data_IF_117905581770
#
_entry.id   IF_117905581770
#
_cell.length_a   1.000
_cell.length_b   1.000
_cell.length_c   1.000
_cell.angle_alpha   90.00
_cell.angle_beta   90.00
_cell.angle_gamma   90.00
#
_symmetry.space_group_name_H-M   'P 1'
#
loop_
_entity.id
_entity.type
_entity.pdbx_description
1 polymer ?
#
# COMPACT_ATOMS: atom_id res chain seq x y z
N UNK A 1 17.88 -15.77 36.32
CA UNK A 1 16.90 -16.66 35.62
C UNK A 1 16.47 -16.35 34.29
N UNK A 2 16.86 -17.14 33.21
CA UNK A 2 17.26 -16.21 31.75
C UNK A 2 15.70 -17.01 31.23
N UNK A 3 14.84 -15.66 31.43
CA UNK A 3 13.41 -15.71 30.50
C UNK A 3 13.34 -16.18 29.28
N UNK A 4 13.39 -16.99 28.75
CA UNK A 4 13.21 -17.35 27.49
C UNK A 4 12.10 -16.52 27.01
N UNK A 5 11.56 -15.47 26.33
CA UNK A 5 9.91 -15.65 25.82
C UNK A 5 10.23 -16.33 24.49
N UNK A 6 9.40 -17.39 24.30
CA UNK A 6 9.24 -17.62 23.42
C UNK A 6 8.20 -17.08 22.28
N UNK A 7 8.72 -16.57 21.34
CA UNK A 7 7.90 -16.09 20.73
C UNK A 7 7.02 -16.93 19.94
N UNK A 8 6.10 -16.69 20.00
CA UNK A 8 4.88 -17.72 19.56
C UNK A 8 4.18 -16.97 18.43
N UNK A 9 4.77 -16.96 17.31
CA UNK A 9 4.09 -17.17 15.38
C UNK A 9 3.41 -18.15 15.82
N UNK A 10 1.23 -17.16 15.82
CA UNK A 10 0.23 -17.72 15.94
C UNK A 10 0.02 -17.97 14.37
N UNK A 11 0.37 -19.21 13.56
CA UNK A 11 -0.53 -19.53 12.45
C UNK A 11 -2.00 -19.77 12.18
N UNK A 12 -2.63 -18.73 12.14
CA UNK A 12 -3.95 -19.18 12.07
C UNK A 12 -4.52 -19.85 10.76
N UNK A 13 -4.30 -21.02 10.24
CA UNK A 13 -4.39 -21.56 9.43
C UNK A 13 -6.15 -21.78 9.36
N UNK A 14 -6.67 -21.50 8.74
CA UNK A 14 -8.39 -22.18 7.64
C UNK A 14 -8.65 -23.27 7.24
N UNK A 15 -8.50 -24.49 7.69
CA UNK A 15 -8.74 -25.58 7.07
C UNK A 15 -10.03 -26.07 6.89
N UNK A 16 -10.83 -26.23 7.17
CA UNK A 16 -11.97 -27.25 6.49
C UNK A 16 -13.52 -26.33 6.49
N UNK A 17 -13.63 -24.65 7.01
CA UNK A 17 -14.58 -24.20 6.35
C UNK A 17 -14.25 -23.16 4.70
N UNK A 18 -13.16 -23.54 4.62
CA UNK A 18 -12.46 -22.57 3.70
C UNK A 18 -13.20 -22.76 1.88
N UNK A 19 -13.56 -24.71 1.84
CA UNK A 19 -14.15 -24.60 0.77
C UNK A 19 -15.93 -23.77 0.59
N UNK A 20 -16.41 -23.81 1.68
CA UNK A 20 -17.86 -23.51 1.19
C UNK A 20 -17.63 -21.52 1.43
N UNK A 21 -16.86 -21.47 2.09
CA UNK A 21 -16.81 -19.86 2.16
C UNK A 21 -16.21 -19.46 0.87
N UNK A 22 -15.48 -19.96 0.19
CA UNK A 22 -14.90 -19.66 -1.15
C UNK A 22 -16.14 -20.06 -1.82
N UNK A 23 -16.77 -20.87 -2.17
CA UNK A 23 -17.97 -20.94 -3.08
C UNK A 23 -19.01 -19.85 -2.80
N UNK A 24 -19.14 -19.62 -1.37
CA UNK A 24 -20.08 -18.48 -1.02
C UNK A 24 -19.70 -17.21 -1.81
N UNK A 25 -18.47 -16.44 -1.36
CA UNK A 25 -17.63 -15.87 -2.13
C UNK A 25 -17.72 -15.66 -3.48
N UNK A 26 -17.59 -17.19 -4.10
CA UNK A 26 -17.77 -16.42 -5.85
C UNK A 26 -18.86 -16.58 -6.22
N UNK A 27 -19.83 -17.24 -5.87
CA UNK A 27 -21.36 -16.97 -5.83
C UNK A 27 -22.01 -15.23 -5.90
N UNK A 28 -21.41 -15.03 -4.34
CA UNK A 28 -21.88 -13.80 -3.93
C UNK A 28 -21.26 -12.47 -5.37
N UNK A 29 -20.06 -12.42 -5.95
CA UNK A 29 -19.41 -11.69 -6.75
C UNK A 29 -19.94 -12.32 -8.42
N UNK A 30 -20.38 -13.02 -8.13
CA UNK A 30 -21.41 -13.47 -9.83
C UNK A 30 -22.57 -12.90 -9.77
N UNK A 31 -23.51 -12.80 -8.55
CA UNK A 31 -24.49 -11.67 -8.42
C UNK A 31 -24.39 -10.52 -9.26
N UNK A 32 -23.27 -9.92 -8.23
CA UNK A 32 -22.70 -8.60 -8.66
C UNK A 32 -22.96 -7.93 -9.72
N UNK A 33 -23.07 -6.81 -10.53
CA UNK A 33 -23.82 -6.38 -12.04
C UNK A 33 -22.48 -6.37 -12.63
N UNK A 34 -22.48 -6.33 -13.71
CA UNK A 34 -20.79 -6.47 -14.63
C UNK A 34 -21.24 -3.97 -14.39
N UNK A 35 -19.86 -4.01 -14.10
CA UNK A 35 -19.85 -2.69 -13.61
C UNK A 35 -18.72 -1.94 -14.80
N UNK A 36 -17.83 -2.83 -15.63
CA UNK A 36 -16.84 -2.93 -16.07
C UNK A 36 -16.68 -3.14 -17.64
N UNK A 37 -16.11 -2.57 -18.82
CA UNK A 37 -15.63 -3.11 -19.79
C UNK A 37 -14.19 -2.82 -20.33
N UNK A 38 -13.89 -3.92 -21.52
CA UNK A 38 -12.50 -3.89 -21.66
C UNK A 38 -12.70 -3.11 -22.84
N UNK A 39 -11.55 -1.93 -23.20
CA UNK A 39 -11.97 -0.96 -24.67
C UNK A 39 -10.03 -0.99 -24.75
N UNK A 40 -10.30 -1.08 -25.91
CA UNK A 40 -8.75 -0.87 -26.60
C UNK A 40 -8.41 0.61 -26.74
N UNK A 41 -7.40 1.59 -26.11
CA UNK A 41 -7.50 2.44 -25.74
C UNK A 41 -5.53 2.66 -26.24
N UNK A 42 -5.40 3.64 -27.47
CA UNK A 42 -3.81 3.60 -27.57
C UNK A 42 -3.05 2.48 -28.01
N UNK A 43 -3.75 1.28 -28.01
CA UNK A 43 -3.25 0.04 -28.42
C UNK A 43 -3.25 -0.98 -27.18
N UNK A 44 -3.96 0.04 -26.01
CA UNK A 44 -3.48 -0.77 -24.56
C UNK A 44 -5.22 -1.28 -24.50
N UNK A 45 -5.05 -2.68 -24.33
CA UNK A 45 -6.45 -2.88 -23.00
C UNK A 45 -6.73 -2.55 -21.98
N UNK A 46 -7.72 -1.52 -22.14
CA UNK A 46 -8.13 -1.15 -20.49
C UNK A 46 -8.84 -1.33 -20.28
N UNK A 47 -9.13 -1.69 -18.77
CA UNK A 47 -10.55 -1.79 -17.97
C UNK A 47 -11.36 -0.47 -17.98
N UNK A 48 -12.21 -0.26 -18.22
CA UNK A 48 -12.81 0.76 -17.86
C UNK A 48 -14.32 0.97 -16.85
N UNK A 49 -14.28 1.58 -16.14
CA UNK A 49 -15.48 1.26 -15.08
C UNK A 49 -16.51 2.25 -14.82
N UNK A 50 -17.69 2.28 -14.84
CA UNK A 50 -18.98 3.25 -14.77
C UNK A 50 -19.37 3.00 -13.31
N UNK A 51 -18.59 4.36 -12.58
CA UNK A 51 -19.03 4.65 -11.25
C UNK A 51 -20.71 4.36 -11.16
N UNK A 52 -21.77 4.98 -12.26
CA UNK A 52 -22.92 4.61 -11.78
C UNK A 52 -23.51 3.56 -11.75
N UNK A 53 -22.75 2.42 -12.26
CA UNK A 53 -23.73 1.02 -12.16
C UNK A 53 -23.13 0.41 -10.66
N UNK A 54 -21.93 1.00 -9.60
CA UNK A 54 -21.73 0.29 -8.65
C UNK A 54 -23.18 0.79 -7.63
N UNK A 55 -23.71 -0.01 -7.64
CA UNK A 55 -25.14 -0.10 -6.88
C UNK A 55 -24.91 -0.70 -5.96
N UNK A 56 -24.43 -2.04 -6.28
CA UNK A 56 -24.25 -3.24 -5.40
C UNK A 56 -23.32 -3.09 -4.27
N UNK A 57 -23.58 -3.85 -2.94
CA UNK A 57 -22.55 -3.55 -2.17
C UNK A 57 -22.39 -4.90 -1.86
N UNK A 58 -20.97 -5.57 -1.45
CA UNK A 58 -20.69 -6.71 -0.77
C UNK A 58 -19.75 -6.50 0.14
N UNK A 59 -19.97 -7.74 0.76
CA UNK A 59 -18.70 -7.85 2.20
C UNK A 59 -18.15 -9.30 1.76
N UNK A 60 -16.97 -8.90 1.52
CA UNK A 60 -15.93 -9.65 0.93
C UNK A 60 -14.99 -10.05 2.61
N UNK A 61 -14.67 -11.49 3.03
CA UNK A 61 -13.50 -11.62 3.97
C UNK A 61 -12.39 -11.57 3.62
N UNK A 62 -11.46 -10.94 4.18
CA UNK A 62 -10.01 -11.22 4.22
C UNK A 62 -9.22 -12.09 3.90
N UNK A 63 -9.59 -13.82 4.08
CA UNK A 63 -8.98 -14.52 3.26
C UNK A 63 -9.71 -14.79 2.03
N UNK A 64 -10.48 -13.85 1.51
CA UNK A 64 -10.29 -14.12 -0.27
C UNK A 64 -9.27 -13.75 -0.70
N UNK A 65 -8.77 -12.47 -0.04
CA UNK A 65 -7.32 -11.53 -1.07
C UNK A 65 -5.94 -12.68 -0.51
N UNK A 66 -5.99 -12.72 0.67
CA UNK A 66 -4.71 -13.41 1.77
C UNK A 66 -4.67 -14.90 1.67
N UNK A 67 -3.34 -15.52 1.89
CA UNK A 67 -3.37 -16.77 1.60
C UNK A 67 -3.61 -16.93 3.61
N UNK A 68 -2.71 -16.81 4.14
CA UNK A 68 -2.48 -16.58 5.36
C UNK A 68 -2.76 -15.56 6.06
N UNK A 69 -3.02 -15.85 7.28
CA UNK A 69 -2.62 -14.43 8.65
C UNK A 69 -1.83 -14.44 9.60
N UNK A 70 -0.64 -14.05 9.75
CA UNK A 70 0.14 -14.34 10.52
C UNK A 70 0.24 -12.82 11.60
N UNK A 71 0.43 -13.31 13.05
CA UNK A 71 0.18 -12.36 14.15
C UNK A 71 1.38 -12.41 14.85
N UNK A 72 2.64 -11.17 14.41
CA UNK A 72 4.07 -11.06 15.07
C UNK A 72 3.96 -9.85 15.54
N UNK A 73 4.08 -10.23 17.06
CA UNK A 73 4.63 -9.58 17.90
C UNK A 73 5.97 -8.82 17.64
N UNK A 74 6.13 -7.55 17.43
CA UNK A 74 7.54 -6.92 17.71
C UNK A 74 8.10 -6.97 18.77
N UNK A 75 9.27 -7.01 19.07
CA UNK A 75 10.29 -7.40 20.23
C UNK A 75 10.17 -6.43 21.08
N UNK A 76 10.05 -6.21 22.66
CA UNK A 76 9.59 -5.37 23.52
C UNK A 76 11.49 -4.75 23.66
N UNK A 77 11.68 -3.65 23.38
CA UNK A 77 12.85 -3.10 23.57
C UNK A 77 12.52 -1.74 23.52
N UNK A 78 13.29 -0.47 24.49
CA UNK A 78 12.93 0.61 24.11
C UNK A 78 13.56 1.13 23.08
N UNK A 79 14.79 0.58 22.50
CA UNK A 79 14.69 1.24 20.96
C UNK A 79 13.95 0.99 19.52
N UNK A 80 13.07 -0.38 20.00
CA UNK A 80 12.49 -1.13 19.07
C UNK A 80 11.19 -0.51 19.10
N UNK A 81 10.61 0.44 20.15
CA UNK A 81 8.85 0.71 20.14
C UNK A 81 9.00 1.50 18.92
N UNK A 82 7.80 1.18 17.95
CA UNK A 82 7.22 1.61 16.78
C UNK A 82 5.82 2.66 16.97
N UNK A 83 5.52 2.78 16.33
CA UNK A 83 3.57 3.66 16.67
C UNK A 83 3.69 3.30 15.16
N UNK A 84 2.00 3.71 14.83
CA UNK A 84 1.69 3.94 13.49
C UNK A 84 2.44 3.82 12.34
N UNK A 85 2.70 3.06 11.38
CA UNK A 85 3.82 3.18 10.34
C UNK A 85 3.32 2.57 9.02
N UNK A 86 4.31 3.08 8.35
CA UNK A 86 4.50 2.02 7.28
C UNK A 86 5.34 1.50 7.06
N UNK A 87 5.31 0.03 6.32
CA UNK A 87 6.22 -1.05 6.62
C UNK A 87 6.16 -1.48 5.18
N UNK A 88 7.42 -2.50 5.36
CA UNK A 88 7.79 -2.90 3.89
C UNK A 88 8.31 -4.74 4.83
N UNK A 89 8.37 -5.50 3.83
CA UNK A 89 8.04 -6.93 4.13
C UNK A 89 9.13 -7.57 3.00
N UNK A 90 10.07 -8.05 3.33
CA UNK A 90 10.61 -9.39 2.86
C UNK A 90 11.00 -10.57 3.39
N UNK A 91 11.82 -11.54 2.92
CA UNK A 91 11.89 -13.13 2.67
C UNK A 91 12.23 -12.66 4.49
N UNK A 92 13.33 -12.45 4.51
CA UNK A 92 14.16 -12.68 6.48
C UNK A 92 13.64 -11.13 6.91
N UNK A 93 13.36 -10.52 6.40
CA UNK A 93 13.01 -9.14 7.32
C UNK A 93 11.98 -8.33 7.15
N UNK A 94 11.51 -7.31 8.03
CA UNK A 94 10.52 -6.26 7.95
C UNK A 94 11.05 -4.65 8.31
N UNK A 95 11.26 -4.23 7.86
CA UNK A 95 11.34 -2.84 7.73
C UNK A 95 10.02 -1.50 8.57
N UNK A 96 9.85 -1.34 9.38
CA UNK A 96 8.90 -0.11 9.84
C UNK A 96 9.92 1.31 9.88
N UNK A 97 8.89 2.39 9.54
CA UNK A 97 9.12 3.50 9.39
C UNK A 97 7.89 3.83 10.25
N UNK A 98 7.86 4.65 11.42
CA UNK A 98 6.84 5.54 12.03
C UNK A 98 6.70 6.92 12.08
N UNK A 99 7.05 7.53 11.95
CA UNK A 99 7.24 9.26 11.98
C UNK A 99 8.43 9.86 11.50
N UNK A 100 8.02 10.73 11.39
CA UNK A 100 9.28 12.04 10.89
C UNK A 100 10.25 12.06 12.13
N UNK A 101 10.14 11.79 13.01
CA UNK A 101 11.04 12.33 14.35
C UNK A 101 11.35 10.76 14.55
N UNK A 102 11.41 9.57 13.99
CA UNK A 102 11.80 8.18 14.44
C UNK A 102 13.13 7.40 13.69
N UNK A 103 13.51 6.64 13.69
CA UNK A 103 14.58 6.02 13.01
C UNK A 103 13.79 4.81 12.20
N UNK A 104 14.14 4.44 11.10
CA UNK A 104 13.27 2.89 10.81
C UNK A 104 13.80 2.10 11.52
N UNK A 105 13.00 0.99 11.71
CA UNK A 105 13.50 -0.20 12.42
C UNK A 105 13.27 -1.51 11.41
N UNK A 106 14.20 -2.10 11.61
CA UNK A 106 14.47 -3.26 10.85
C UNK A 106 14.52 -4.66 12.01
N UNK A 107 12.99 -5.42 11.97
CA UNK A 107 13.47 -6.93 12.67
C UNK A 107 13.33 -7.68 11.39
N UNK A 108 14.06 -8.83 12.03
CA UNK A 108 13.63 -10.55 11.38
C UNK A 108 11.99 -10.37 11.56
N UNK A 109 11.51 -11.42 10.13
CA UNK A 109 10.61 -12.32 10.03
C UNK A 109 9.84 -12.67 11.36
N UNK A 110 10.46 -12.76 12.10
CA UNK A 110 9.63 -13.08 13.63
C UNK A 110 9.79 -12.38 14.80
N UNK A 111 9.30 -10.89 13.92
CA UNK A 111 9.37 -9.48 15.05
C UNK A 111 10.75 -9.56 16.00
N UNK A 112 11.80 -10.10 15.38
CA UNK A 112 13.35 -9.69 16.86
C UNK A 112 13.86 -8.18 16.00
N UNK A 113 13.95 -7.49 17.20
CA UNK A 113 14.69 -6.34 16.64
C UNK A 113 16.26 -6.19 15.91
N UNK A 114 16.70 -5.67 15.12
CA UNK A 114 17.78 -5.73 14.45
C UNK A 114 18.62 -4.42 14.81
N UNK A 115 18.21 -3.59 13.99
CA UNK A 115 18.96 -2.73 14.35
C UNK A 115 18.14 -1.34 14.31
N UNK A 116 18.30 0.21 13.94
CA UNK A 116 17.69 1.44 13.41
C UNK A 116 18.78 1.59 12.63
N UNK A 117 17.47 2.38 11.40
CA UNK A 117 18.55 2.39 10.45
C UNK A 117 18.02 3.85 10.47
N UNK A 118 19.92 5.43 10.12
CA UNK A 118 19.53 6.60 10.42
C UNK A 118 19.07 6.95 11.40
N UNK A 119 18.78 8.11 11.41
CA UNK A 119 17.98 8.99 12.41
C UNK A 119 17.68 10.16 11.83
N UNK A 120 16.55 10.70 12.57
CA UNK A 120 15.51 12.14 12.32
C UNK A 120 16.99 13.38 12.29
N UNK A 121 17.10 14.26 11.71
CA UNK A 121 18.18 15.29 11.35
C UNK A 121 18.42 16.10 10.37
N UNK A 122 19.46 16.87 10.13
CA UNK A 122 20.18 17.86 9.40
C UNK A 122 21.27 16.75 9.17
N UNK A 123 21.75 15.94 9.94
CA UNK A 123 23.35 15.31 9.70
C UNK A 123 23.48 14.18 8.53
N UNK A 124 24.25 14.10 8.30
CA UNK A 124 25.03 13.30 7.16
C UNK A 124 24.25 12.10 6.78
N UNK A 125 23.41 11.41 6.02
CA UNK A 125 22.81 10.51 6.31
C UNK A 125 21.61 10.16 7.05
N UNK A 126 21.15 11.52 7.82
CA UNK A 126 19.88 11.20 8.42
C UNK A 126 18.33 12.01 7.36
N UNK A 127 17.35 11.63 7.64
CA UNK A 127 16.35 12.24 7.24
C UNK A 127 15.15 13.40 7.90
N UNK A 128 14.58 13.85 7.37
CA UNK A 128 12.98 14.45 7.77
C UNK A 128 11.98 13.70 7.33
N UNK A 129 10.98 14.39 6.70
CA UNK A 129 9.90 13.71 6.15
C UNK A 129 10.47 12.41 5.30
N UNK A 130 9.89 12.20 4.59
CA UNK A 130 10.07 10.49 3.84
C UNK A 130 9.09 10.49 2.80
N UNK A 131 9.01 10.67 1.79
CA UNK A 131 8.26 10.27 0.71
C UNK A 131 7.99 9.00 0.36
N UNK A 132 9.15 8.00 0.13
CA UNK A 132 8.99 6.26 -0.21
C UNK A 132 10.64 5.78 0.50
N UNK A 133 10.21 4.72 0.15
CA UNK A 133 11.40 3.70 1.05
C UNK A 133 11.16 2.52 0.38
N UNK A 134 12.27 1.50 0.30
CA UNK A 134 12.99 0.36 -0.49
C UNK A 134 13.30 -0.81 0.87
N UNK A 135 12.88 -1.47 0.91
CA UNK A 135 13.86 -2.89 1.33
C UNK A 135 14.43 -3.49 -0.16
N UNK A 136 15.36 -3.78 -0.02
CA UNK A 136 16.33 -4.76 -1.12
C UNK A 136 17.08 -5.69 -0.31
N UNK A 137 16.66 -6.83 0.28
CA UNK A 137 17.37 -7.76 0.78
C UNK A 137 18.68 -8.78 -0.12
N UNK A 138 17.80 -8.79 -1.01
CA UNK A 138 19.14 -9.66 -2.20
C UNK A 138 20.13 -8.98 -2.19
N UNK A 139 19.98 -7.25 -2.14
CA UNK A 139 21.60 -6.12 -2.06
C UNK A 139 22.35 -5.66 -0.87
N UNK A 140 21.66 -6.64 0.06
CA UNK A 140 22.09 -5.71 1.61
C UNK A 140 21.73 -4.48 1.50
N UNK A 141 20.39 -3.46 1.12
CA UNK A 141 20.24 -2.83 0.73
C UNK A 141 18.80 -1.89 1.59
N UNK A 142 18.85 -0.89 2.01
CA UNK A 142 17.44 -0.08 2.35
C UNK A 142 17.84 1.59 1.23
N UNK A 143 16.86 1.91 0.86
CA UNK A 143 17.18 2.91 -0.02
C UNK A 143 15.95 3.95 0.56
N UNK A 144 15.75 5.30 1.09
CA UNK A 144 14.99 6.18 1.29
C UNK A 144 15.17 7.43 0.64
N UNK A 145 13.64 7.79 0.39
CA UNK A 145 13.57 8.92 -0.74
C UNK A 145 12.91 10.16 0.11
N UNK A 146 13.86 10.98 0.99
CA UNK A 146 13.20 12.09 1.61
C UNK A 146 12.32 12.66 0.87
N UNK A 147 11.13 13.38 1.49
CA UNK A 147 9.72 14.25 1.03
C UNK A 147 10.46 15.18 -0.02
N UNK A 148 11.96 15.73 0.25
CA UNK A 148 12.37 16.91 -1.33
C UNK A 148 13.30 16.13 -1.65
N UNK A 149 13.21 15.38 -2.51
CA UNK A 149 14.39 14.56 -2.65
C UNK A 149 15.08 14.92 -4.10
N UNK A 150 16.76 15.45 -3.94
CA UNK A 150 17.81 15.01 -4.61
C UNK A 150 18.75 14.14 -4.64
N UNK A 151 18.24 13.26 -4.33
CA UNK A 151 18.82 12.31 -3.43
C UNK A 151 18.24 11.15 -2.75
N UNK A 152 18.63 9.70 -3.15
CA UNK A 152 17.95 8.56 -2.19
C UNK A 152 19.05 8.46 -1.26
N UNK A 153 19.00 8.19 -0.08
CA UNK A 153 19.71 7.91 1.15
C UNK A 153 19.67 6.41 1.27
N UNK A 154 21.05 6.24 1.24
CA UNK A 154 21.41 3.91 1.11
C UNK A 154 21.92 3.92 2.50
N UNK A 155 21.44 3.10 3.17
CA UNK A 155 21.75 1.76 4.33
C UNK A 155 22.27 0.40 3.72
N UNK A 156 23.05 -0.57 4.26
CA UNK A 156 22.46 -1.63 4.40
C UNK A 156 21.63 -2.15 5.66
N UNK A 157 21.44 -3.77 5.76
CA UNK A 157 20.80 -4.23 6.74
C UNK A 157 21.36 -4.17 8.40
N UNK A 158 22.57 -3.55 8.21
CA UNK A 158 23.54 -3.38 9.25
C UNK A 158 23.00 -2.36 10.10
N UNK A 159 22.47 -1.39 9.64
CA UNK A 159 22.20 0.12 10.14
C UNK A 159 22.89 1.07 9.62
N UNK A 160 24.50 0.44 8.59
CA UNK A 160 25.82 1.64 8.27
C UNK A 160 25.39 2.23 6.83
N UNK A 161 25.57 3.60 7.50
CA UNK A 161 24.83 4.30 6.08
C UNK A 161 26.28 4.65 5.36
N UNK A 162 25.94 3.95 3.69
CA UNK A 162 26.67 3.54 2.45
C UNK A 162 26.72 4.67 1.43
N UNK A 163 25.82 6.01 1.49
CA UNK A 163 26.46 7.35 0.53
C UNK A 163 25.04 7.44 0.56
N UNK A 164 24.82 8.01 -0.97
CA UNK A 164 23.88 8.68 -1.89
C UNK A 164 23.64 8.31 -3.33
N UNK A 165 22.30 7.79 -3.68
CA UNK A 165 22.39 8.31 -4.86
C UNK A 165 21.67 9.28 -5.42
N UNK A 166 22.29 10.21 -5.94
CA UNK A 166 21.72 11.52 -6.86
C UNK A 166 20.55 11.15 -7.72
N UNK A 167 19.62 12.11 -7.42
CA UNK A 167 18.06 11.86 -8.46
C UNK A 167 18.15 13.15 -9.68
N UNK A 168 17.53 12.56 -10.47
CA UNK A 168 17.76 13.59 -11.82
C UNK A 168 16.46 14.77 -10.89
N UNK A 169 16.78 15.66 -10.66
CA UNK A 169 15.56 16.46 -10.59
C UNK A 169 15.58 17.77 -11.03
N UNK A 170 14.19 18.55 -11.80
CA UNK A 170 14.47 19.51 -12.82
C UNK A 170 15.50 20.82 -11.95
N UNK A 171 16.24 21.36 -12.47
CA UNK A 171 17.03 22.26 -11.78
C UNK A 171 16.52 23.38 -11.90
N UNK A 172 15.32 24.00 -12.74
CA UNK A 172 14.45 25.33 -12.47
C UNK A 172 13.48 25.04 -11.26
N UNK A 173 13.24 24.18 -10.51
CA UNK A 173 12.03 24.08 -9.72
C UNK A 173 12.74 24.66 -8.24
N UNK A 174 12.24 25.29 -7.56
CA UNK A 174 12.52 25.77 -6.56
C UNK A 174 11.82 24.41 -5.40
N UNK A 175 11.38 23.26 -6.06
CA UNK A 175 11.01 22.23 -5.32
C UNK A 175 11.81 21.07 -5.62
N UNK A 176 12.35 20.26 -4.97
CA UNK A 176 12.86 19.15 -5.07
C UNK A 176 12.11 18.09 -5.80
N UNK A 177 11.67 16.73 -5.64
CA UNK A 177 10.45 16.12 -6.21
C UNK A 177 9.79 15.20 -5.05
N UNK A 178 8.91 16.58 -4.28
CA UNK A 178 8.15 16.25 -3.78
C UNK A 178 6.86 14.86 -3.88
N UNK A 179 6.99 13.85 -2.72
CA UNK A 179 5.84 13.53 -2.91
C UNK A 179 6.11 11.82 -4.05
N UNK A 180 7.04 11.77 -4.11
CA UNK A 180 7.72 11.04 -5.00
C UNK A 180 7.81 9.67 -4.84
N UNK A 181 8.07 8.91 -5.63
CA UNK A 181 7.82 7.24 -5.60
C UNK A 181 9.23 6.86 -6.28
N UNK A 182 9.77 5.72 -6.16
CA UNK A 182 10.43 4.75 -6.94
C UNK A 182 10.45 3.26 -6.49
N UNK A 183 11.46 2.98 -7.49
CA UNK A 183 11.94 1.58 -7.35
C UNK A 183 13.08 1.18 -7.77
N UNK A 184 14.09 0.98 -6.88
CA UNK A 184 15.39 0.19 -7.10
C UNK A 184 15.43 -0.77 -7.68
N UNK A 185 16.21 -1.09 -9.37
CA UNK A 185 16.71 -2.60 -9.33
C UNK A 185 17.86 -2.56 -9.53
N UNK A 186 18.65 -3.29 -8.29
CA UNK A 186 19.66 -3.28 -8.08
C UNK A 186 20.38 -4.59 -8.91
N UNK A 187 19.98 -5.17 -9.43
CA UNK A 187 21.14 -6.10 -10.57
C UNK A 187 21.57 -5.46 -11.73
N UNK A 188 20.40 -4.11 -12.07
CA UNK A 188 21.03 -3.12 -13.37
C UNK A 188 21.30 -1.81 -12.93
N UNK A 189 21.40 -1.90 -11.86
CA UNK A 189 21.58 -0.62 -11.03
C UNK A 189 21.20 0.78 -11.85
N UNK A 190 19.54 0.60 -11.56
CA UNK A 190 18.41 1.31 -12.44
C UNK A 190 17.32 1.99 -11.25
N UNK A 191 17.13 3.11 -11.59
CA UNK A 191 15.95 3.81 -10.80
C UNK A 191 14.52 4.07 -11.32
N UNK A 192 13.60 3.54 -11.06
CA UNK A 192 12.50 4.09 -11.91
C UNK A 192 11.70 4.88 -10.93
N UNK A 193 11.35 6.48 -11.43
CA UNK A 193 11.21 7.35 -10.46
C UNK A 193 9.79 7.71 -10.95
N UNK A 194 8.99 8.01 -10.14
CA UNK A 194 7.41 8.61 -10.88
C UNK A 194 7.62 9.81 -9.50
N UNK A 195 6.79 11.30 -10.56
CA UNK A 195 6.56 12.28 -9.63
C UNK A 195 4.97 12.86 -9.87
N UNK A 196 4.65 13.92 -8.73
CA UNK A 196 3.58 14.47 -9.43
C UNK A 196 3.14 14.98 -10.89
N UNK A 197 1.80 14.67 -11.51
CA UNK A 197 1.91 15.15 -12.55
C UNK A 197 1.85 17.03 -12.97
N UNK A 198 2.18 18.04 -12.14
CA UNK A 198 2.53 19.22 -12.10
C UNK A 198 2.92 19.73 -13.53
N UNK A 199 2.32 20.89 -13.85
CA UNK A 199 2.62 21.69 -14.80
C UNK A 199 3.76 21.88 -15.00
N UNK A 200 4.06 22.46 -13.77
CA UNK A 200 5.68 22.31 -13.21
C UNK A 200 7.05 21.63 -13.78
N UNK A 201 6.07 20.34 -13.97
CA UNK A 201 7.04 19.36 -14.00
C UNK A 201 7.57 18.93 -15.55
N UNK A 202 9.11 18.45 -16.42
CA UNK A 202 8.84 18.11 -17.25
C UNK A 202 8.48 16.95 -17.53
N UNK A 203 9.14 16.06 -16.68
CA UNK A 203 8.72 14.68 -16.75
C UNK A 203 7.41 14.24 -15.62
N UNK A 204 7.09 13.03 -16.23
CA UNK A 204 6.26 12.44 -14.82
C UNK A 204 6.66 11.16 -14.24
N UNK A 205 7.41 10.11 -15.18
CA UNK A 205 8.06 9.13 -14.79
C UNK A 205 9.14 9.10 -15.54
N UNK A 206 10.47 8.24 -15.11
CA UNK A 206 11.60 8.18 -15.87
C UNK A 206 12.31 7.09 -15.45
N UNK A 207 13.38 6.31 -16.11
CA UNK A 207 14.46 5.39 -15.47
C UNK A 207 15.91 5.77 -15.60
N UNK A 208 16.52 6.18 -14.64
CA UNK A 208 17.85 6.58 -14.62
C UNK A 208 18.68 5.43 -13.80
N UNK A 209 20.15 5.71 -14.08
CA UNK A 209 21.59 5.06 -13.38
C UNK A 209 21.46 5.38 -11.76
N UNK A 210 22.34 5.07 -11.11
CA UNK A 210 22.66 5.36 -9.91
C UNK A 210 24.11 6.83 -10.00
N UNK A 211 24.21 6.84 -11.08
CA UNK A 211 25.30 8.39 -11.34
C UNK A 211 24.07 9.38 -11.33
N UNK A 212 22.64 9.20 -11.88
CA UNK A 212 21.62 10.16 -11.85
C UNK A 212 21.78 10.08 -13.80
N UNK A 213 22.07 9.64 -14.30
CA UNK A 213 21.92 9.88 -15.67
C UNK A 213 20.18 9.47 -16.20
N UNK A 214 19.99 10.24 -16.91
CA UNK A 214 18.69 9.52 -17.29
C UNK A 214 18.47 8.47 -18.64
N UNK A 215 18.13 7.05 -18.51
CA UNK A 215 18.35 6.23 -19.30
C UNK A 215 16.98 5.93 -20.47
N UNK A 216 15.61 6.65 -19.62
CA UNK A 216 13.95 6.42 -20.39
C UNK A 216 14.05 7.19 -19.55
N UNK A 217 13.34 7.97 -20.43
CA UNK A 217 11.59 9.05 -20.15
C UNK A 217 10.27 8.24 -20.57
N UNK A 218 9.07 8.19 -19.87
CA UNK A 218 7.88 7.80 -20.02
C UNK A 218 6.96 8.60 -20.79
N UNK A 219 6.01 8.62 -21.56
CA UNK A 219 5.53 9.84 -22.15
C UNK A 219 4.35 10.28 -21.44
N UNK A 220 4.07 10.46 -20.51
CA UNK A 220 2.82 10.54 -19.73
C UNK A 220 1.56 11.45 -21.08
N UNK A 221 0.53 10.84 -20.90
CA UNK A 221 -0.75 11.28 -21.90
C UNK A 221 -1.84 11.75 -20.72
N UNK A 222 -1.67 11.67 -19.48
CA UNK A 222 -2.72 11.88 -18.46
C UNK A 222 -3.16 13.56 -18.77
N UNK A 223 -3.35 14.65 -17.65
CA UNK A 223 -3.70 15.85 -17.25
C UNK A 223 -2.61 16.24 -16.34
N UNK A 224 -1.78 16.97 -17.03
CA UNK A 224 -0.86 17.98 -16.08
C UNK A 224 -2.25 19.13 -15.28
N UNK A 225 -1.69 19.13 -13.89
CA UNK A 225 -2.65 20.23 -13.01
C UNK A 225 -1.92 20.94 -12.36
N UNK A 226 -2.35 21.83 -11.87
CA UNK A 226 -1.54 22.99 -10.45
C UNK A 226 -0.64 22.93 -9.93
N UNK A 227 0.11 23.07 -9.22
CA UNK A 227 0.98 22.93 -7.89
C UNK A 227 -0.10 22.59 -6.96
N UNK A 228 -0.37 21.26 -6.73
CA UNK A 228 -1.24 21.43 -5.47
C UNK A 228 -0.57 20.16 -4.66
N UNK A 229 -0.39 20.36 -3.70
CA UNK A 229 0.33 19.42 -2.24
C UNK A 229 -0.94 18.33 -1.61
N UNK A 230 -2.12 18.56 -1.73
CA UNK A 230 -2.55 17.61 -1.75
C UNK A 230 -2.99 15.99 -2.53
N UNK A 231 -2.48 16.38 -3.98
CA UNK A 231 -2.21 15.59 -4.74
C UNK A 231 -0.88 14.26 -4.22
N UNK A 232 -1.10 13.41 -4.67
CA UNK A 232 -0.27 11.97 -4.33
C UNK A 232 -0.31 11.37 -5.71
N UNK A 233 1.34 10.64 -5.76
CA UNK A 233 1.51 9.33 -6.19
C UNK A 233 1.35 8.29 -5.46
N UNK A 234 1.28 7.14 -6.14
CA UNK A 234 1.39 5.44 -5.44
C UNK A 234 1.43 4.90 -6.09
N UNK A 235 2.23 3.65 -5.92
CA UNK A 235 2.86 2.31 -6.32
C UNK A 235 2.16 1.43 -5.38
N UNK A 236 2.22 0.00 -5.72
CA UNK A 236 1.85 -0.65 -4.85
C UNK A 236 2.36 -2.39 -5.05
N UNK A 237 2.92 -2.61 -6.47
CA UNK A 237 3.81 -3.70 -7.15
C UNK A 237 3.07 -5.07 -6.33
N UNK A 238 1.78 -4.91 -6.44
CA UNK A 238 1.23 -6.01 -5.57
C UNK A 238 0.88 -7.30 -7.00
N UNK A 239 1.37 -7.23 -8.04
CA UNK A 239 1.06 -8.14 -9.16
C UNK A 239 2.53 -8.08 -9.87
N UNK A 240 3.72 -7.67 -9.18
CA UNK A 240 4.92 -7.45 -9.48
C UNK A 240 5.39 -7.02 -10.41
N UNK A 241 4.61 -5.89 -11.26
CA UNK A 241 4.40 -4.39 -11.76
C UNK A 241 4.75 -3.46 -11.33
N UNK A 242 5.47 -2.59 -11.65
CA UNK A 242 5.37 -1.43 -11.17
C UNK A 242 4.46 -0.47 -11.56
N UNK A 243 3.36 -0.23 -10.98
CA UNK A 243 2.09 0.46 -11.51
C UNK A 243 2.01 1.86 -10.40
N UNK A 244 1.36 2.83 -11.48
CA UNK A 244 1.22 4.04 -10.86
C UNK A 244 0.00 4.77 -10.73
N UNK A 245 -0.78 5.26 -9.36
CA UNK A 245 -2.26 5.66 -9.73
C UNK A 245 -1.85 7.70 -8.98
N UNK A 246 -2.23 8.09 -9.24
CA UNK A 246 -2.69 9.51 -9.45
C UNK A 246 -3.07 9.90 -8.70
N UNK A 247 -3.53 10.58 -7.45
CA UNK A 247 -5.14 10.81 -6.70
C UNK A 247 -4.53 12.56 -7.06
N UNK A 248 -5.55 13.02 -7.46
CA UNK A 248 -5.55 14.04 -8.39
C UNK A 248 -6.79 14.99 -7.29
N UNK A 249 -6.78 16.15 -5.96
CA UNK A 249 -8.26 16.60 -5.89
C UNK A 249 -8.84 17.08 -6.75
N UNK A 250 -8.70 17.66 -7.55
CA UNK A 250 -8.48 18.87 -8.81
C UNK A 250 -8.43 18.46 -10.55
N UNK A 251 -9.29 16.88 -10.71
CA UNK A 251 -9.16 16.60 -11.92
C UNK A 251 -9.87 17.04 -12.88
N UNK A 252 -9.44 17.46 -14.35
CA UNK A 252 -9.97 17.83 -15.34
C UNK A 252 -10.69 16.73 -16.15
N UNK A 253 -10.21 15.45 -16.14
CA UNK A 253 -10.54 14.52 -16.38
C UNK A 253 -9.91 13.58 -15.67
N UNK A 254 -10.69 11.92 -15.64
CA UNK A 254 -10.28 10.97 -15.13
C UNK A 254 -8.76 10.89 -15.36
N UNK A 255 -7.90 10.28 -14.61
CA UNK A 255 -6.77 9.95 -15.26
C UNK A 255 -6.65 8.08 -14.48
N UNK A 256 -5.85 7.78 -15.38
CA UNK A 256 -5.81 5.46 -15.19
C UNK A 256 -4.69 5.44 -14.28
N UNK A 257 -4.95 4.41 -13.87
CA UNK A 257 -3.90 3.51 -13.27
C UNK A 257 -3.14 2.63 -14.40
N UNK A 258 -1.65 2.75 -14.09
CA UNK A 258 -0.47 2.67 -15.16
C UNK A 258 0.28 1.78 -14.76
N UNK A 259 0.51 0.38 -16.10
CA UNK A 259 1.71 -0.35 -15.87
C UNK A 259 2.94 0.39 -16.59
N UNK A 260 4.43 0.53 -15.67
CA UNK A 260 5.35 1.00 -16.08
C UNK A 260 6.04 0.18 -16.73
N UNK A 261 6.26 -0.08 -17.94
CA UNK A 261 6.83 -1.10 -19.03
C UNK A 261 8.74 -0.20 -19.42
N UNK A 262 9.32 -0.81 -18.72
CA UNK A 262 10.46 -0.46 -18.76
C UNK A 262 10.78 -0.78 -20.60
N UNK A 263 10.54 -2.09 -21.03
CA UNK A 263 10.99 -2.29 -21.92
C UNK A 263 10.47 -1.86 -23.41
N UNK A 264 9.65 -1.71 -23.39
CA UNK A 264 8.95 -0.23 -24.73
C UNK A 264 8.38 0.72 -24.30
N UNK A 265 9.13 2.12 -23.50
CA UNK A 265 9.52 2.90 -22.80
C UNK A 265 7.92 3.33 -22.92
N UNK A 266 6.83 2.85 -22.13
CA UNK A 266 5.39 3.34 -21.72
C UNK A 266 5.02 3.05 -20.51
N UNK A 267 3.92 4.10 -20.00
CA UNK A 267 2.87 4.09 -19.20
C UNK A 267 1.84 3.60 -19.90
N UNK A 268 1.15 2.23 -19.78
CA UNK A 268 0.53 1.55 -20.39
C UNK A 268 -0.80 1.66 -19.26
N UNK A 269 -2.09 2.39 -19.79
CA UNK A 269 -3.55 2.17 -18.67
C UNK A 269 -3.92 0.79 -18.89
N UNK A 270 -4.17 0.75 -17.78
CA UNK A 270 -4.97 -0.72 -17.54
C UNK A 270 -6.19 -0.42 -16.54
N UNK A 271 -6.71 0.67 -15.96
CA UNK A 271 -7.92 1.20 -15.55
C UNK A 271 -8.37 2.35 -15.77
N UNK A 272 -9.73 2.91 -15.63
CA UNK A 272 -9.75 4.16 -15.53
C UNK A 272 -11.12 3.77 -15.38
N UNK A 273 -12.07 5.66 -15.09
CA UNK A 273 -13.56 5.41 -15.23
C UNK A 273 -13.55 5.97 -16.26
N UNK A 274 -14.76 5.74 -17.26
CA UNK A 274 -15.61 6.69 -17.64
C UNK A 274 -17.21 6.72 -16.74
N UNK A 275 -17.33 8.54 -17.12
CA UNK A 275 -18.29 8.96 -15.99
C UNK A 275 -19.15 10.13 -17.57
N UNK A 276 -20.42 9.74 -17.38
CA UNK A 276 -21.45 10.60 -18.52
C UNK A 276 -21.46 11.97 -18.41
N UNK A 277 -20.81 12.81 -19.59
CA UNK A 277 -20.33 14.37 -19.52
C UNK A 277 -19.07 14.45 -19.06
N UNK A 278 -18.03 13.69 -18.91
CA UNK A 278 -16.66 14.10 -18.37
C UNK A 278 -16.73 15.26 -17.00
N UNK A 279 -17.72 14.90 -16.55
CA UNK A 279 -17.00 14.90 -14.76
C UNK A 279 -16.17 13.79 -14.64
N UNK A 280 -15.15 14.47 -14.09
CA UNK A 280 -13.57 14.00 -13.64
C UNK A 280 -14.18 14.31 -11.56
N UNK A 281 -13.29 13.49 -11.53
CA UNK A 281 -13.43 13.04 -9.33
C UNK A 281 -12.52 12.62 -8.93
N UNK A 282 -11.41 13.09 -7.80
CA UNK A 282 -10.85 12.55 -7.11
C UNK A 282 -11.11 11.17 -7.10
N UNK A 283 -10.15 10.31 -7.06
CA UNK A 283 -10.07 8.64 -6.47
C UNK A 283 -8.76 8.18 -6.54
N UNK A 284 -8.33 7.04 -6.03
CA UNK A 284 -7.42 6.09 -5.89
C UNK A 284 -7.76 4.83 -6.53
N UNK A 285 -7.19 4.05 -7.30
CA UNK A 285 -7.15 3.39 -7.67
C UNK A 285 -6.01 1.82 -7.45
N UNK A 286 -5.95 0.95 -7.02
CA UNK A 286 -4.82 -0.36 -6.84
C UNK A 286 -5.55 -1.36 -7.71
N UNK A 287 -4.27 -2.24 -8.28
CA UNK A 287 -4.28 -3.29 -8.58
C UNK A 287 -3.81 -4.40 -7.96
N UNK A 288 -4.72 -5.54 -7.77
CA UNK A 288 -4.47 -7.14 -7.20
C UNK A 288 -4.50 -8.25 -8.41
N UNK A 289 -4.11 -9.35 -7.59
CA UNK A 289 -3.71 -10.28 -8.81
C UNK A 289 -5.21 -10.29 -9.81
N UNK A 290 -6.00 -10.39 -8.31
CA UNK A 290 -7.67 -11.04 -8.99
C UNK A 290 -8.22 -10.16 -9.67
N UNK A 291 -8.54 -8.72 -9.14
CA UNK A 291 -9.17 -7.80 -8.93
C UNK A 291 -8.64 -6.07 -8.87
N UNK A 292 -9.39 -5.28 -9.64
CA UNK A 292 -8.97 -3.94 -9.10
C UNK A 292 -9.58 -2.99 -7.75
N UNK A 293 -9.32 -2.36 -6.90
CA UNK A 293 -10.29 -1.87 -6.00
C UNK A 293 -9.34 -0.65 -5.67
N UNK A 294 -10.29 0.34 -4.74
CA UNK A 294 -9.87 2.13 -4.50
C UNK A 294 -10.90 2.35 -4.11
N UNK A 295 -11.16 3.81 -4.14
CA UNK A 295 -11.80 4.80 -3.39
C UNK A 295 -11.89 6.08 -4.35
N UNK A 296 -13.73 6.52 -4.60
CA UNK A 296 -14.04 7.62 -4.82
C UNK A 296 -13.87 8.30 -4.06
N UNK A 297 -13.65 9.28 -4.17
CA UNK A 297 -13.44 10.55 -2.86
C UNK A 297 -14.56 11.86 -3.17
N UNK A 298 -16.00 11.68 -2.62
CA UNK A 298 -17.02 12.56 -2.53
C UNK A 298 -17.02 13.52 -3.97
N UNK A 299 -18.26 14.24 -3.46
CA UNK A 299 -18.39 15.19 -4.94
C UNK A 299 -17.62 16.67 -4.56
N UNK A 300 -17.13 17.21 -5.56
CA UNK A 300 -16.52 18.65 -5.58
C UNK A 300 -18.24 19.08 -5.66
N UNK A 301 -18.41 19.87 -4.70
CA UNK A 301 -19.54 21.32 -4.89
C UNK A 301 -18.85 22.42 -5.81
N UNK A 302 -19.75 23.17 -6.36
CA UNK A 302 -19.67 23.72 -7.72
C UNK A 302 -18.33 25.17 -6.99
N UNK A 303 -18.52 25.66 -5.50
CA UNK A 303 -17.81 27.03 -5.62
C UNK A 303 -16.09 27.08 -4.87
N UNK A 304 -15.68 26.10 -5.35
CA UNK A 304 -13.61 26.60 -5.22
C UNK A 304 -13.62 25.86 -4.16
N UNK A 305 -13.90 25.56 -3.16
CA UNK A 305 -13.52 25.17 -2.04
C UNK A 305 -13.88 23.36 -1.86
N UNK A 306 -13.43 22.38 -1.93
CA UNK A 306 -13.60 21.22 -1.33
C UNK A 306 -13.64 21.12 -0.02
N UNK A 307 -14.74 20.69 0.26
CA UNK A 307 -15.55 20.46 1.70
C UNK A 307 -15.18 18.93 1.56
N UNK A 308 -14.28 17.99 1.87
CA UNK A 308 -14.39 16.62 2.11
C UNK A 308 -14.92 16.01 3.02
N UNK A 309 -16.12 15.64 2.68
CA UNK A 309 -16.79 14.90 3.77
C UNK A 309 -16.70 13.50 4.09
N UNK A 310 -15.84 13.48 5.47
CA UNK A 310 -15.62 11.20 4.88
C UNK A 310 -17.02 10.83 4.94
N UNK A 311 -17.89 11.30 4.70
CA UNK A 311 -19.04 10.42 4.19
C UNK A 311 -19.25 9.72 3.13
N UNK A 312 -18.67 11.09 2.28
CA UNK A 312 -19.09 10.38 0.41
C UNK A 312 -17.81 9.86 -0.29
N UNK A 313 -17.06 8.72 0.69
CA UNK A 313 -16.53 7.97 0.16
C UNK A 313 -17.05 6.87 -0.29
N UNK A 314 -16.62 6.73 -2.03
CA UNK A 314 -17.16 5.04 -2.43
C UNK A 314 -16.07 4.15 -2.09
N UNK A 315 -15.96 3.02 -1.30
CA UNK A 315 -14.71 1.62 -1.84
C UNK A 315 -15.87 1.08 -3.22
N UNK A 316 -14.75 0.91 -3.97
CA UNK A 316 -14.97 -0.36 -4.67
C UNK A 316 -14.84 -1.24 -5.15
N UNK A 317 -14.68 -2.15 -5.91
CA UNK A 317 -14.05 -3.13 -6.28
C UNK A 317 -14.78 -3.87 -7.74
N UNK A 318 -13.68 -4.50 -8.47
CA UNK A 318 -13.96 -4.93 -9.59
C UNK A 318 -13.03 -5.68 -9.78
N UNK A 319 -13.70 -7.22 -10.18
CA UNK A 319 -13.53 -8.94 -10.45
C UNK A 319 -12.62 -8.44 -11.85
N UNK A 320 -11.31 -8.67 -11.93
CA UNK A 320 -10.57 -8.59 -13.18
C UNK A 320 -11.26 -9.64 -14.31
N UNK A 321 -11.76 -10.75 -13.83
CA UNK A 321 -12.22 -11.82 -15.10
C UNK A 321 -13.55 -11.49 -15.22
N UNK A 322 -14.47 -10.96 -14.45
CA UNK A 322 -16.00 -11.08 -15.07
C UNK A 322 -16.37 -9.42 -15.40
N UNK A 323 -15.78 -8.45 -14.79
CA UNK A 323 -15.76 -7.24 -14.49
C UNK A 323 -17.10 -6.88 -13.34
N UNK A 324 -17.33 -7.39 -12.77
CA UNK A 324 -18.62 -6.96 -11.79
C UNK A 324 -18.11 -6.60 -10.67
N UNK A 325 -18.47 -5.97 -10.04
CA UNK A 325 -18.39 -5.21 -9.09
C UNK A 325 -19.61 -4.26 -8.48
N UNK A 326 -18.91 -3.66 -7.56
CA UNK A 326 -19.67 -3.37 -6.29
C UNK A 326 -19.20 -2.49 -5.67
N UNK A 327 -20.26 -1.23 -4.50
CA UNK A 327 -19.05 -1.18 -3.36
C UNK A 327 -18.67 -2.39 -2.52
N UNK A 328 -17.64 -1.79 -1.78
CA UNK A 328 -16.94 -3.12 -0.53
C UNK A 328 -16.94 -2.57 0.34
N UNK A 329 -17.00 -3.91 1.10
CA UNK A 329 -16.04 -4.01 2.98
C UNK A 329 -15.33 -5.44 3.07
N UNK A 330 -14.26 -5.14 3.65
CA UNK A 330 -13.33 -6.24 4.08
C UNK A 330 -13.42 -6.55 5.58
N UNK A 331 -14.09 -7.49 6.23
CA UNK A 331 -13.80 -8.57 7.10
C UNK A 331 -12.67 -9.26 7.38
N UNK A 332 -12.11 -9.00 8.34
CA UNK A 332 -11.13 -9.64 9.14
C UNK A 332 -12.12 -11.76 9.51
N UNK A 333 -11.88 -12.27 8.63
CA UNK A 333 -12.42 -13.39 9.17
C UNK A 333 -11.15 -14.80 10.11
N UNK A 334 -9.93 -14.14 9.71
CA UNK A 334 -8.84 -14.76 10.71
C UNK A 334 -9.05 -14.74 12.36
N UNK A 335 -9.64 -13.41 12.51
CA UNK A 335 -9.85 -12.75 13.96
C UNK A 335 -11.12 -12.48 14.35
N UNK A 336 -12.19 -13.44 13.79
CA UNK A 336 -13.40 -13.09 14.39
C UNK A 336 -14.44 -11.94 13.22
N UNK A 337 -13.68 -11.92 12.20
CA UNK A 337 -14.90 -10.84 11.42
C UNK A 337 -15.64 -9.26 11.82
N UNK A 338 -13.87 -8.72 12.26
CA UNK A 338 -14.00 -7.12 12.85
C UNK A 338 -13.86 -6.13 10.95
N UNK A 339 -14.39 -5.46 10.67
CA UNK A 339 -14.26 -4.65 10.00
C UNK A 339 -12.85 -4.12 9.93
N UNK A 340 -11.94 -4.59 8.00
CA UNK A 340 -10.80 -4.23 7.91
C UNK A 340 -10.47 -2.82 7.20
N UNK A 341 -10.09 -1.67 6.36
CA UNK A 341 -9.27 -1.11 5.98
C UNK A 341 -8.26 -1.69 5.08
N UNK A 342 -8.36 -2.93 3.74
CA UNK A 342 -7.13 -3.63 3.84
C UNK A 342 -6.35 -2.97 2.51
N UNK A 343 -6.98 -2.40 1.70
CA UNK A 343 -6.06 -1.91 0.36
C UNK A 343 -5.22 -1.15 0.94
N UNK A 344 -5.40 -0.32 1.87
CA UNK A 344 -4.05 0.79 2.19
C UNK A 344 -3.01 -0.31 2.82
N UNK A 345 -3.12 -1.42 3.12
CA UNK A 345 -2.16 -2.20 4.17
C UNK A 345 -1.33 -3.08 2.98
N UNK A 346 -2.15 -3.40 1.11
CA UNK A 346 -1.17 -4.56 1.18
C UNK A 346 -0.38 -3.49 -0.24
N UNK A 347 0.99 -4.10 -0.43
CA UNK A 347 2.00 -3.80 -1.06
C UNK A 347 3.20 -4.83 -1.39
N UNK A 348 3.92 -5.04 -2.53
CA UNK A 348 4.54 -6.00 -2.93
C UNK A 348 4.50 -8.06 -2.65
N UNK A 349 2.81 -7.18 -2.83
CA UNK A 349 2.44 -9.04 -2.45
C UNK A 349 2.12 -8.82 -1.53
N UNK A 350 2.25 -8.37 -0.22
CA UNK A 350 1.96 -8.78 1.05
C UNK A 350 0.59 -7.97 1.80
N UNK A 351 0.03 -8.18 2.52
CA UNK A 351 -1.10 -7.41 3.17
C UNK A 351 -0.25 -7.26 4.68
N UNK A 352 0.09 -6.18 4.98
CA UNK A 352 0.55 -5.77 6.27
C UNK A 352 -0.19 -4.50 6.90
N UNK A 353 -0.72 -4.98 8.24
CA UNK A 353 -1.17 -3.88 9.11
C UNK A 353 -0.24 -4.20 10.23
N UNK A 354 0.29 -3.05 10.86
CA UNK A 354 0.59 -2.59 12.01
C UNK A 354 -0.54 -2.30 12.82
N UNK A 355 -0.70 -2.64 14.00
CA UNK A 355 -1.62 -2.71 15.13
C UNK A 355 -1.22 -2.57 16.47
N UNK A 356 -1.62 -1.58 17.37
CA UNK A 356 -1.18 -1.07 19.10
C UNK A 356 -1.81 -2.23 19.45
N UNK A 357 -1.19 -2.41 20.63
CA UNK A 357 -1.54 -3.69 21.65
C UNK A 357 -2.85 -3.38 22.19
N UNK A 358 -3.20 -2.12 22.20
CA UNK A 358 -4.78 -1.51 22.52
C UNK A 358 -5.79 -2.07 21.59
N UNK A 359 -5.61 -1.90 20.54
CA UNK A 359 -6.14 -1.98 19.43
C UNK A 359 -6.56 -2.79 18.82
N UNK A 360 -5.57 -3.81 19.05
CA UNK A 360 -5.37 -5.25 18.97
C UNK A 360 -6.17 -5.97 19.87
N UNK A 361 -6.23 -5.52 21.09
CA UNK A 361 -7.14 -6.17 22.07
C UNK A 361 -8.40 -5.68 21.79
N UNK A 362 -8.74 -5.11 22.34
CA UNK A 362 -9.72 -4.08 21.61
C UNK A 362 -10.74 -4.79 20.30
N UNK A 363 -10.41 -5.14 19.24
CA UNK A 363 -10.82 -5.86 17.99
C UNK A 363 -10.89 -7.12 18.47
N UNK A 364 -9.97 -8.14 19.03
CA UNK A 364 -10.25 -9.52 19.87
C UNK A 364 -11.21 -9.28 21.21
N UNK A 365 -11.63 -8.55 21.54
CA UNK A 365 -12.66 -8.29 22.35
C UNK A 365 -13.81 -7.90 21.99
N UNK A 366 -14.39 -6.91 20.34
CA UNK A 366 -15.31 -7.24 19.78
C UNK A 366 -15.83 -8.28 19.42
N UNK A 367 -14.58 -8.93 18.60
CA UNK A 367 -14.94 -10.53 17.77
C UNK A 367 -15.27 -11.36 18.99
N UNK A 368 -14.81 -11.50 20.50
CA UNK A 368 -14.85 -12.34 21.43
C UNK A 368 -16.76 -11.75 21.74
N UNK A 369 -17.24 -11.24 21.33
CA UNK A 369 -18.73 -10.76 22.35
C UNK A 369 -19.70 -11.32 20.80
N UNK A 370 -18.74 -11.78 20.04
CA UNK A 370 -20.09 -12.53 18.54
C UNK A 370 -20.58 -13.60 19.11
N UNK A 371 -22.00 -14.22 18.94
CA UNK A 371 -22.62 -15.49 19.13
C UNK A 371 -22.12 -16.80 18.46
N UNK A 372 -21.63 -15.87 17.02
CA UNK A 372 -21.28 -16.81 15.89
C UNK A 372 -20.30 -17.63 15.46
N UNK A 373 -19.65 -17.34 16.47
CA UNK A 373 -17.74 -17.76 17.00
C UNK A 373 -18.06 -19.23 17.02
N UNK A 374 -16.90 -20.17 16.16
CA UNK A 374 -16.52 -21.55 16.61
C UNK A 374 -16.11 -21.56 17.90
N UNK A 375 -16.60 -22.66 18.53
CA UNK A 375 -15.46 -22.88 19.54
C UNK A 375 -13.83 -22.43 19.37
N UNK A 376 -13.36 -23.55 18.66
CA UNK A 376 -12.20 -23.25 18.35
C UNK A 376 -11.17 -21.64 18.04
N UNK A 377 -12.24 -21.37 17.64
CA UNK A 377 -11.76 -19.84 17.23
C UNK A 377 -11.78 -19.25 18.47
N UNK A 378 -13.40 -19.27 19.16
CA UNK A 378 -13.28 -18.58 20.51
C UNK A 378 -12.18 -18.66 21.43
N UNK A 379 -11.83 -20.07 21.52
CA UNK A 379 -10.25 -20.63 22.04
C UNK A 379 -8.83 -19.98 21.52
N UNK A 380 -8.85 -19.83 20.17
CA UNK A 380 -7.81 -19.30 19.70
C UNK A 380 -7.72 -17.38 20.33
N UNK A 381 -8.78 -16.98 20.16
CA UNK A 381 -9.17 -15.78 20.16
C UNK A 381 -8.89 -15.01 22.00
N UNK A 382 -9.65 -15.90 22.53
CA UNK A 382 -9.28 -15.24 24.01
C UNK A 382 -7.75 -15.68 24.50
N UNK A 383 -7.43 -16.46 23.76
CA UNK A 383 -5.97 -16.84 24.23
C UNK A 383 -5.28 -15.86 23.95
N UNK A 384 -5.05 -15.28 22.66
CA UNK A 384 -4.29 -14.03 22.31
C UNK A 384 -4.64 -13.24 23.09
N UNK A 385 -5.62 -12.71 23.07
CA UNK A 385 -6.42 -11.59 24.21
C UNK A 385 -5.36 -11.75 25.78
N UNK A 386 -5.87 -12.17 25.79
CA UNK A 386 -4.78 -12.52 27.36
C UNK A 386 -3.26 -12.57 27.29
N UNK A 387 -2.83 -13.05 26.50
CA UNK A 387 -1.60 -12.75 26.14
C UNK A 387 -0.92 -11.52 25.91
N UNK A 388 -1.57 -10.40 25.55
CA UNK A 388 -1.37 -8.81 25.28
C UNK A 388 -1.64 -8.03 26.56
N UNK A 389 -0.18 -7.72 26.63
CA UNK A 389 0.14 -6.40 27.29
C UNK A 389 0.02 -5.22 27.16
N UNK A 390 -1.15 -4.27 27.50
CA UNK A 390 -1.45 -3.01 26.46
C UNK A 390 -0.14 -2.10 27.16
N UNK A 391 0.34 -2.14 28.42
CA UNK A 391 1.21 -1.28 28.81
C UNK A 391 2.61 -1.58 28.70
N UNK A 392 2.80 -2.53 28.64
CA UNK A 392 4.50 -3.31 28.01
C UNK A 392 4.86 -3.56 26.68
N UNK A 393 3.48 -4.24 25.74
CA UNK A 393 4.21 -4.49 24.06
C UNK A 393 4.34 -3.63 23.48
N UNK A 394 5.36 -4.09 22.49
CA UNK A 394 5.62 -3.23 21.34
C UNK A 394 4.12 -3.92 20.02
N UNK A 395 4.51 -3.10 18.95
CA UNK A 395 2.83 -3.11 18.04
C UNK A 395 3.57 -4.59 17.90
N UNK A 396 1.68 -4.86 17.38
CA UNK A 396 1.71 -6.08 16.27
C UNK A 396 1.46 -5.87 15.40
N UNK A 397 2.17 -7.00 13.47
CA UNK A 397 2.20 -7.06 12.84
C UNK A 397 0.85 -7.99 12.07
N UNK A 398 0.28 -7.63 11.70
CA UNK A 398 -0.57 -8.75 10.82
C UNK A 398 -0.51 -8.67 9.31
N UNK A 399 -0.04 -10.10 8.85
CA UNK A 399 0.75 -10.07 7.99
C UNK A 399 0.43 -10.86 7.01
N UNK A 400 0.25 -11.15 6.01
CA UNK A 400 -0.05 -12.46 5.00
C UNK A 400 0.46 -12.31 3.49
N UNK A 401 0.70 -12.88 2.78
CA UNK A 401 0.81 -13.73 1.54
C UNK A 401 -0.86 -12.60 0.44
N UNK A 402 -0.62 -12.30 -0.37
CA UNK A 402 -1.42 -12.16 -1.60
C UNK A 402 -1.72 -13.15 -2.33
N UNK A 403 -3.19 -13.86 -2.37
CA UNK A 403 -3.00 -14.95 -3.12
C UNK A 403 -2.99 -14.53 -4.76
N UNK A 404 -2.81 -15.21 -5.49
CA UNK A 404 -2.18 -15.15 -7.02
C UNK A 404 -3.22 -15.09 -7.94
#
# INVERSE_FOLDING_TARGET
MRNMILSVVLLVGVTACGRQEKEHVATAIAQLPVVAERVVMGGDTVVVCHPERLTDSIALPLSHFVEDLEIIPLERKDEAYVRSSSVRVSENYILVHSSRNMPFRLFTRQGKFVCNIGSSGNGRGNYGQVSDFQLDEKHNRIYIMPWTARQLIVYDLQGQFQGFIPLNAPDEQPWDLPKSVFRVDGNRKEITIATLPWKVNPRVAWVQDFEGNIRQEFPYKGSHTETDYSTAVYHRHNTGTFDLSFLIFRPQKNDSLYHCSVTDNALHPIFTFDVPGNKAFPNECFEYPTCFVGTIIGRMEQDGFATFESRDHLDFFVDKRTLRGGKYRVYNDFLGHTDVYWFQHARNGYYCRNVSPSDLKEELQEALCRDDLSPDMRKKLSALEKSIDTDRDNNYLMLGKLKQ
#
